data_IF_007238443767
#
_entry.id   IF_007238443767
#
_cell.length_a   1.000
_cell.length_b   1.000
_cell.length_c   1.000
_cell.angle_alpha   90.00
_cell.angle_beta   90.00
_cell.angle_gamma   90.00
#
_symmetry.space_group_name_H-M   'P 1'
#
loop_
_entity.id
_entity.type
_entity.pdbx_description
1 polymer ?
#
# COMPACT_ATOMS: atom_id res chain seq x y z
N UNK A 1 -17.43 -14.60 6.27
CA UNK A 1 -16.91 -13.98 5.22
C UNK A 1 -15.30 -13.95 4.40
N UNK A 2 -15.35 -14.11 3.56
CA UNK A 2 -13.60 -14.84 3.41
C UNK A 2 -13.28 -13.40 3.00
N UNK A 3 -12.20 -13.06 3.19
CA UNK A 3 -11.59 -11.11 3.06
C UNK A 3 -10.61 -11.73 2.07
N UNK A 4 -10.62 -10.83 1.20
CA UNK A 4 -9.54 -10.67 -0.07
C UNK A 4 -8.42 -10.34 0.60
N UNK A 5 -7.31 -11.21 0.08
CA UNK A 5 -5.75 -10.89 0.55
C UNK A 5 -5.20 -10.42 -1.14
N UNK A 6 -4.53 -9.44 -0.71
CA UNK A 6 -3.22 -9.24 -1.62
C UNK A 6 -1.85 -9.29 -1.47
N UNK A 7 -0.92 -9.30 -2.36
CA UNK A 7 0.52 -9.53 -2.29
C UNK A 7 0.70 -8.36 -3.47
N UNK A 8 1.62 -7.53 -2.38
CA UNK A 8 2.39 -6.47 -3.37
C UNK A 8 3.59 -5.61 -2.60
N UNK A 9 4.62 -5.42 -3.36
CA UNK A 9 5.52 -4.51 -2.85
C UNK A 9 5.05 -3.36 -2.89
N UNK A 10 6.44 -3.15 -1.84
CA UNK A 10 6.22 -1.73 -0.90
C UNK A 10 7.05 -0.20 -1.80
N UNK A 11 6.74 0.35 -2.54
CA UNK A 11 7.41 1.36 -2.85
C UNK A 11 7.84 2.65 -2.98
N UNK A 12 8.80 3.09 -2.43
CA UNK A 12 8.99 4.90 -2.58
C UNK A 12 8.82 5.32 -3.57
N UNK A 13 7.83 6.81 -3.62
CA UNK A 13 7.68 7.37 -5.20
C UNK A 13 8.32 9.01 -4.23
N UNK A 14 9.54 9.28 -5.15
CA UNK A 14 10.11 10.65 -4.97
C UNK A 14 9.63 12.14 -5.29
N UNK A 15 8.49 11.94 -5.45
CA UNK A 15 7.54 12.94 -6.48
C UNK A 15 6.49 13.20 -5.29
N UNK A 16 6.22 14.46 -5.39
CA UNK A 16 4.79 15.22 -4.52
C UNK A 16 5.68 15.32 -3.08
N UNK A 17 6.71 15.35 -3.22
CA UNK A 17 7.05 15.42 -0.77
C UNK A 17 7.92 13.99 -0.64
N UNK A 18 7.59 13.00 -1.24
CA UNK A 18 7.85 11.44 -0.81
C UNK A 18 6.80 10.77 -0.14
N UNK A 19 6.36 9.51 -0.72
CA UNK A 19 5.46 8.64 0.00
C UNK A 19 5.83 7.39 -0.65
N UNK A 20 5.43 6.66 0.48
CA UNK A 20 5.34 4.71 -0.34
C UNK A 20 3.92 4.30 -0.43
N UNK A 21 3.92 3.68 -1.32
CA UNK A 21 2.52 2.62 -2.64
C UNK A 21 2.83 1.64 -2.00
N UNK A 22 1.92 0.90 -2.45
CA UNK A 22 2.08 -0.81 -2.83
C UNK A 22 1.22 -1.02 -4.44
N UNK A 23 2.68 -1.97 -4.74
CA UNK A 23 2.08 -2.15 -6.40
C UNK A 23 1.74 -4.17 -5.92
N UNK A 24 0.46 -4.35 -6.29
CA UNK A 24 0.23 -5.37 -6.29
C UNK A 24 0.58 -6.42 -7.55
N UNK A 25 0.60 -7.80 -7.13
CA UNK A 25 0.79 -8.69 -8.25
C UNK A 25 0.52 -8.59 -9.39
N UNK A 26 -1.05 -7.82 -9.31
CA UNK A 26 -2.26 -7.51 -10.83
C UNK A 26 -1.71 -6.46 -10.90
N UNK A 27 -0.30 -5.77 -10.55
CA UNK A 27 -0.09 -4.01 -11.05
C UNK A 27 -1.28 -3.31 -10.25
N UNK A 28 -2.25 -3.03 -9.52
CA UNK A 28 -2.69 -2.70 -8.81
C UNK A 28 -2.00 -1.25 -8.31
N UNK A 29 -2.17 -0.24 -8.34
CA UNK A 29 -1.48 0.80 -7.64
C UNK A 29 -2.18 1.70 -6.27
N UNK A 30 -2.13 0.97 -5.39
CA UNK A 30 -2.67 1.22 -3.95
C UNK A 30 -2.02 2.49 -3.16
N UNK A 31 -2.52 3.77 -2.77
CA UNK A 31 -1.83 4.50 -1.56
C UNK A 31 -2.55 4.15 -0.55
N UNK A 32 -1.56 3.39 0.46
CA UNK A 32 -1.59 2.94 1.53
C UNK A 32 -2.38 3.79 2.69
N UNK A 33 -3.59 4.12 3.19
CA UNK A 33 -3.84 5.07 4.13
C UNK A 33 -3.56 4.23 5.78
N UNK A 34 -2.13 5.09 6.22
CA UNK A 34 -1.86 4.11 7.52
C UNK A 34 -1.23 3.20 7.40
N UNK A 35 -0.17 3.49 6.62
CA UNK A 35 1.21 2.30 6.60
C UNK A 35 2.16 2.56 7.38
N UNK A 36 2.20 2.05 8.58
CA UNK A 36 3.07 1.42 9.99
C UNK A 36 4.59 1.69 9.25
N UNK A 37 5.45 2.73 10.04
CA UNK A 37 6.45 2.78 9.71
C UNK A 37 7.26 1.55 9.58
N UNK A 38 7.28 0.62 10.09
CA UNK A 38 8.17 -0.94 9.50
C UNK A 38 8.09 -1.40 8.77
N UNK A 39 7.01 -1.30 7.75
CA UNK A 39 6.60 -1.77 6.75
C UNK A 39 7.16 -0.17 5.31
N UNK A 40 7.86 0.77 6.03
CA UNK A 40 7.95 1.31 5.06
C UNK A 40 9.53 1.24 4.32
N UNK A 41 10.06 -0.14 3.52
CA UNK A 41 10.84 -0.24 3.55
C UNK A 41 10.78 -0.67 1.59
N UNK A 42 11.57 0.19 0.92
CA UNK A 42 11.50 0.21 -0.28
C UNK A 42 11.68 -1.09 -0.93
N UNK A 43 11.20 -1.83 -1.83
CA UNK A 43 11.16 -3.76 -2.42
C UNK A 43 10.42 -4.52 -1.50
N UNK A 44 10.27 -4.29 0.05
CA UNK A 44 9.82 -4.81 0.20
C UNK A 44 8.57 -5.48 -0.07
N UNK A 45 8.01 -6.65 -0.23
CA UNK A 45 6.79 -7.38 -0.62
C UNK A 45 5.56 -8.02 1.25
N UNK A 46 4.62 -7.83 0.69
CA UNK A 46 4.14 -7.94 1.72
C UNK A 46 2.51 -8.47 1.29
N UNK A 47 1.75 -9.75 2.37
CA UNK A 47 0.57 -10.11 2.22
C UNK A 47 -0.32 -8.72 3.11
N UNK A 48 -1.30 -8.12 2.89
CA UNK A 48 -2.11 -7.62 3.21
C UNK A 48 -4.08 -7.46 2.90
N UNK A 49 -4.66 -6.98 3.81
CA UNK A 49 -5.83 -7.14 3.66
C UNK A 49 -6.83 -5.49 3.99
N UNK A 50 -7.49 -5.50 3.05
CA UNK A 50 -8.37 -3.78 4.20
C UNK A 50 -9.26 -3.25 2.89
N UNK A 51 -9.46 -1.87 2.94
CA UNK A 51 -10.81 -1.66 1.64
C UNK A 51 -10.15 -0.59 0.99
N UNK A 52 -10.93 -0.57 -0.19
CA UNK A 52 -10.59 0.56 -0.91
C UNK A 52 -11.21 2.24 -0.06
N UNK A 53 -11.21 2.90 0.75
CA UNK A 53 -11.56 4.14 0.73
C UNK A 53 -11.90 4.99 -0.36
N UNK A 54 -13.78 5.80 -0.58
CA UNK A 54 -14.17 6.57 -1.79
C UNK A 54 -14.24 7.83 -0.55
N UNK A 55 -14.40 8.67 -1.50
CA UNK A 55 -14.20 10.28 -1.32
C UNK A 55 -13.50 11.13 0.26
N UNK A 56 -12.29 10.50 -0.11
CA UNK A 56 -11.00 11.26 0.24
C UNK A 56 -10.37 12.12 -0.70
N UNK A 57 -9.93 13.21 -0.05
CA UNK A 57 -8.82 13.72 -0.88
C UNK A 57 -7.61 13.75 -0.70
N UNK A 58 -6.85 13.06 -1.29
CA UNK A 58 -5.09 13.00 -1.15
C UNK A 58 -4.80 13.92 -2.00
N UNK A 59 -3.54 14.45 -1.24
CA UNK A 59 -2.19 15.55 -2.07
C UNK A 59 -1.91 14.31 -3.33
N UNK A 60 -1.68 12.98 -2.87
CA UNK A 60 -0.95 12.23 -3.90
C UNK A 60 -2.08 12.13 -5.16
N UNK A 61 -0.96 12.29 -6.30
CA UNK A 61 -2.27 11.98 -8.14
C UNK A 61 -1.98 10.87 -8.03
N UNK A 62 -1.42 9.56 -7.43
CA UNK A 62 -0.78 8.21 -7.99
C UNK A 62 -1.55 7.34 -6.85
N UNK A 63 -2.30 6.55 -7.57
CA UNK A 63 -2.83 5.06 -6.90
C UNK A 63 -4.04 5.67 -6.40
N UNK A 64 -4.56 4.08 -6.08
CA UNK A 64 -6.08 4.05 -5.13
C UNK A 64 -5.88 4.19 -3.74
N UNK A 65 -6.56 4.94 -3.25
CA UNK A 65 -7.01 5.12 -1.61
C UNK A 65 -7.37 3.73 -0.87
N UNK A 66 -6.19 3.00 -0.17
CA UNK A 66 -6.85 2.23 0.53
C UNK A 66 -6.23 1.73 1.95
N UNK A 67 -7.42 1.60 2.70
CA UNK A 67 -7.04 1.37 4.13
C UNK A 67 -6.33 -0.25 4.67
N UNK A 68 -5.38 -0.11 5.08
CA UNK A 68 -4.58 -1.21 5.54
C UNK A 68 -5.35 -1.69 6.75
N UNK A 69 -6.15 -3.01 6.73
CA UNK A 69 -6.66 -3.45 8.21
C UNK A 69 -5.57 -4.92 8.54
N UNK A 70 -5.08 -5.09 7.95
CA UNK A 70 -3.70 -6.36 8.49
C UNK A 70 -2.93 -6.20 7.31
N UNK A 71 -1.44 -6.46 7.93
CA UNK A 71 -0.48 -6.67 6.56
C UNK A 71 0.70 -7.20 7.82
N UNK A 72 0.89 -8.07 6.99
CA UNK A 72 2.09 -8.81 7.27
C UNK A 72 3.20 -8.95 6.18
N UNK A 73 4.57 -8.97 6.77
CA UNK A 73 6.36 -8.55 5.83
C UNK A 73 5.98 -10.19 5.30
N UNK A 74 6.36 -10.43 3.83
CA UNK A 74 6.88 -11.25 3.43
C UNK A 74 8.40 -11.56 3.28
N UNK A 75 8.79 -10.48 2.66
CA UNK A 75 10.25 -10.25 2.25
C UNK A 75 10.61 -8.87 2.77
N UNK A 76 11.43 -8.30 3.65
CA UNK A 76 11.82 -7.60 4.13
C UNK A 76 13.18 -6.73 3.34
N UNK A 77 13.64 -5.44 3.48
CA UNK A 77 14.65 -4.75 2.77
C UNK A 77 15.22 -3.86 3.73
#
# INVERSE_FOLDING_TARGET
MKREIYTGEIKYMPFEGGFYGIITESNLKLLPIKLLSQYKQDGAIVAFSGRYIKDIKTIQQWGSPFLIEEIKLLSPK
#
